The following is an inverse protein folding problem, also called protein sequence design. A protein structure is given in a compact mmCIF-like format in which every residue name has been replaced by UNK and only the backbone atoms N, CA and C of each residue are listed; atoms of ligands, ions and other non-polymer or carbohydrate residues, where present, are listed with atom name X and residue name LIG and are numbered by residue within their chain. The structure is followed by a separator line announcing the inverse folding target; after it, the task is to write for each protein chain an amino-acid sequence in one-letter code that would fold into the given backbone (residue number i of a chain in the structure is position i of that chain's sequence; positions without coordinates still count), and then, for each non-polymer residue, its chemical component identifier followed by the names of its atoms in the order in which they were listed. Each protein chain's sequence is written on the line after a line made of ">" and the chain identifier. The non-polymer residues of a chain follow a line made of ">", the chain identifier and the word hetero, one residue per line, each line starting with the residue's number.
data_IF_054533055012
#
_entry.id   IF_054533055012
#
_cell.length_a   1.000
_cell.length_b   1.000
_cell.length_c   1.000
_cell.angle_alpha   90.00
_cell.angle_beta   90.00
_cell.angle_gamma   90.00
#
_symmetry.space_group_name_H-M   'P 1'
#
loop_
_entity.id
_entity.type
_entity.pdbx_description
1 polymer ?
#
# COMPACT_ATOMS: atom_id res chain seq x y z
N UNK A 1 22.78 -26.99 -25.72
CA UNK A 1 21.23 -26.81 -25.82
C UNK A 1 20.42 -25.16 -25.11
N UNK A 2 20.75 -24.27 -25.92
CA UNK A 2 20.89 -23.07 -25.51
C UNK A 2 19.20 -22.85 -25.37
N UNK A 3 18.84 -22.58 -24.12
CA UNK A 3 17.48 -22.03 -23.70
C UNK A 3 17.33 -20.55 -24.16
N UNK A 4 16.70 -20.18 -24.90
CA UNK A 4 16.94 -18.76 -25.00
C UNK A 4 16.60 -18.11 -23.73
N UNK A 5 16.89 -17.40 -23.00
CA UNK A 5 16.11 -16.29 -21.81
C UNK A 5 15.54 -15.02 -23.10
N UNK A 6 13.97 -15.78 -23.70
CA UNK A 6 13.38 -15.09 -23.81
C UNK A 6 13.15 -13.50 -23.51
N UNK A 7 13.13 -12.62 -23.56
CA UNK A 7 13.05 -11.13 -22.87
C UNK A 7 11.98 -11.01 -22.27
N UNK A 8 12.06 -11.34 -20.83
CA UNK A 8 10.97 -11.13 -20.00
C UNK A 8 10.08 -9.59 -20.21
N UNK A 9 9.28 -9.27 -21.75
CA UNK A 9 8.92 -8.06 -21.29
C UNK A 9 8.07 -7.28 -19.97
N UNK A 10 8.56 -5.91 -19.67
CA UNK A 10 8.08 -6.08 -18.41
C UNK A 10 6.94 -5.90 -18.47
N UNK A 11 6.17 -6.01 -17.59
CA UNK A 11 4.36 -5.80 -17.46
C UNK A 11 4.55 -5.03 -16.44
N UNK A 12 3.59 -4.71 -16.06
CA UNK A 12 3.06 -3.54 -14.90
C UNK A 12 3.06 -4.16 -13.63
N UNK A 13 3.18 -3.65 -12.10
CA UNK A 13 2.46 -4.39 -11.56
C UNK A 13 1.36 -4.96 -10.98
N UNK A 14 0.38 -4.01 -11.19
CA UNK A 14 -1.13 -4.15 -11.10
C UNK A 14 -1.62 -3.85 -12.96
N UNK A 15 -2.76 -4.08 -13.10
CA UNK A 15 -3.41 -4.07 -14.47
C UNK A 15 -3.53 -2.45 -14.35
N UNK A 16 -3.80 -1.93 -15.90
CA UNK A 16 -4.20 -0.73 -15.44
C UNK A 16 -5.79 -0.35 -14.92
N UNK A 17 -6.49 -0.96 -15.30
CA UNK A 17 -7.79 -0.77 -14.63
C UNK A 17 -8.12 -1.08 -13.14
N UNK A 18 -6.78 -1.35 -12.74
CA UNK A 18 -6.60 -1.30 -11.56
C UNK A 18 -6.55 -0.04 -10.71
N UNK A 19 -5.08 0.75 -11.30
CA UNK A 19 -5.06 2.18 -10.90
C UNK A 19 -6.29 2.85 -11.39
N UNK A 20 -6.95 3.24 -12.51
CA UNK A 20 -8.28 3.74 -13.08
C UNK A 20 -9.27 3.36 -11.32
N UNK A 21 -9.41 1.97 -10.72
CA UNK A 21 -10.10 1.81 -9.71
C UNK A 21 -8.95 2.55 -8.47
N UNK A 22 -8.38 2.94 -7.95
CA UNK A 22 -7.83 3.32 -7.00
C UNK A 22 -7.99 4.79 -7.41
N UNK A 23 -7.93 5.73 -8.61
CA UNK A 23 -8.06 6.52 -8.65
C UNK A 23 -9.90 7.02 -8.27
N UNK A 24 -10.95 6.37 -8.74
CA UNK A 24 -12.15 6.54 -8.13
C UNK A 24 -11.96 6.67 -7.06
N UNK A 25 -11.73 5.40 -6.50
CA UNK A 25 -11.50 5.17 -5.13
C UNK A 25 -11.19 6.49 -4.32
N UNK A 26 -10.05 7.09 -4.69
CA UNK A 26 -8.97 8.07 -4.30
C UNK A 26 -9.95 9.25 -3.96
N UNK A 27 -11.21 9.50 -5.41
CA UNK A 27 -11.71 10.41 -5.37
C UNK A 27 -13.22 10.18 -5.09
N UNK A 28 -13.27 9.71 -4.03
CA UNK A 28 -15.13 8.74 -3.59
C UNK A 28 -15.07 9.72 -2.22
N UNK A 29 -16.47 10.25 -2.30
CA UNK A 29 -16.63 11.14 -1.02
C UNK A 29 -16.36 10.36 0.16
N UNK A 30 -16.97 9.06 0.40
CA UNK A 30 -16.30 8.38 1.68
C UNK A 30 -14.79 8.49 1.85
N UNK A 31 -13.73 8.04 0.96
CA UNK A 31 -12.52 8.38 1.26
C UNK A 31 -12.38 9.69 1.02
N UNK A 32 -12.94 10.76 0.83
CA UNK A 32 -12.25 12.04 1.47
C UNK A 32 -13.32 12.34 2.87
N UNK A 33 -14.31 12.02 3.13
CA UNK A 33 -14.54 12.25 4.21
C UNK A 33 -13.30 11.72 5.69
N UNK A 34 -13.16 9.89 5.55
CA UNK A 34 -12.32 9.53 6.01
C UNK A 34 -10.65 10.05 6.25
N UNK A 35 -10.42 10.47 4.93
CA UNK A 35 -8.59 11.01 5.20
C UNK A 35 -8.85 12.46 5.82
N UNK A 36 -10.48 13.18 5.42
CA UNK A 36 -9.95 14.46 6.26
C UNK A 36 -10.44 14.46 7.85
N UNK A 37 -11.04 13.20 8.65
CA UNK A 37 -11.19 12.66 9.55
C UNK A 37 -9.91 12.51 10.44
N UNK A 38 -9.00 11.31 9.99
CA UNK A 38 -7.94 11.19 10.28
C UNK A 38 -6.58 11.68 9.95
N UNK A 39 -6.66 12.68 8.92
CA UNK A 39 -5.18 13.58 8.45
C UNK A 39 -5.56 15.15 8.76
N UNK A 40 -7.18 15.62 8.78
CA UNK A 40 -6.99 16.88 8.48
C UNK A 40 -7.05 17.32 7.28
N UNK A 41 -6.80 16.85 6.52
CA UNK A 41 -6.18 17.04 5.13
C UNK A 41 -7.20 16.55 3.85
N UNK A 42 -7.11 16.91 2.40
CA UNK A 42 -7.53 16.23 1.75
C UNK A 42 -6.67 15.83 0.94
N UNK A 43 -7.15 13.87 0.43
CA UNK A 43 -5.57 13.41 -0.47
C UNK A 43 -5.58 13.76 -1.86
N UNK A 44 -4.54 13.92 -2.14
CA UNK A 44 -4.00 13.73 -3.43
C UNK A 44 -4.35 12.87 -4.27
N UNK A 45 -5.20 12.82 -5.10
CA UNK A 45 -5.65 11.71 -6.18
C UNK A 45 -4.70 12.18 -7.14
N UNK A 46 -3.68 13.01 -7.30
CA UNK A 46 -2.73 12.76 -9.09
C UNK A 46 -1.87 12.23 -9.21
N UNK A 47 -1.36 12.09 -8.25
CA UNK A 47 -0.99 10.33 -8.85
C UNK A 47 -1.43 9.35 -9.45
N UNK A 48 -2.35 8.52 -8.69
CA UNK A 48 -3.26 7.85 -9.27
C UNK A 48 -3.70 8.06 -10.94
N UNK A 49 -4.05 8.99 -10.85
CA UNK A 49 -4.22 9.55 -12.56
C UNK A 49 -3.01 9.74 -13.13
N UNK A 50 -1.74 9.94 -13.04
CA UNK A 50 -0.72 10.22 -13.39
C UNK A 50 -0.16 8.68 -14.06
N UNK A 51 0.17 8.02 -12.58
CA UNK A 51 -0.02 6.26 -12.96
C UNK A 51 -0.94 5.10 -13.66
N UNK A 52 -2.41 5.56 -13.87
CA UNK A 52 -2.99 5.14 -15.28
C UNK A 52 -2.41 5.64 -16.67
N UNK A 53 -2.32 6.77 -16.72
CA UNK A 53 -1.84 7.36 -17.78
C UNK A 53 -0.58 6.93 -18.34
N UNK A 54 0.45 6.56 -17.25
CA UNK A 54 1.75 5.89 -17.26
C UNK A 54 1.27 4.38 -18.07
N UNK A 55 0.40 3.65 -17.34
CA UNK A 55 0.27 2.23 -17.52
C UNK A 55 -0.16 2.03 -19.05
N UNK A 56 -1.26 3.12 -19.84
CA UNK A 56 -1.93 2.85 -20.70
C UNK A 56 -0.70 3.65 -21.57
N UNK A 57 -0.08 4.17 -21.61
CA UNK A 57 1.19 4.62 -22.74
C UNK A 57 2.04 3.50 -22.47
N UNK A 58 2.17 2.84 -21.57
CA UNK A 58 3.37 1.85 -21.82
C UNK A 58 2.46 -0.02 -22.64
N UNK A 59 1.02 0.10 -22.38
CA UNK A 59 0.28 -0.79 -23.30
C UNK A 59 0.13 -0.27 -24.53
N UNK A 60 0.09 0.94 -24.97
CA UNK A 60 0.08 1.09 -26.45
C UNK A 60 1.70 1.31 -27.20
N UNK A 61 2.34 2.22 -26.45
CA UNK A 61 3.49 2.24 -27.08
C UNK A 61 4.61 2.16 -26.59
N UNK A 62 4.48 1.43 -25.32
CA UNK A 62 5.77 0.81 -24.81
C UNK A 62 6.93 1.76 -24.81
N UNK A 63 6.33 2.60 -23.83
CA UNK A 63 7.22 4.03 -23.76
C UNK A 63 8.01 3.96 -22.51
N UNK A 64 9.68 3.86 -22.54
CA UNK A 64 10.54 3.35 -21.77
C UNK A 64 10.49 4.30 -20.23
N UNK A 65 9.99 5.74 -20.42
CA UNK A 65 9.68 6.49 -19.43
C UNK A 65 8.95 6.42 -18.74
N UNK A 66 7.24 6.20 -19.23
CA UNK A 66 6.27 5.70 -18.90
C UNK A 66 6.39 4.39 -17.66
N UNK A 67 7.29 3.71 -18.57
CA UNK A 67 7.54 2.48 -17.27
C UNK A 67 8.48 2.73 -15.81
N UNK A 68 9.77 3.39 -16.60
CA UNK A 68 10.47 4.24 -15.24
C UNK A 68 9.60 4.74 -14.48
N UNK A 69 8.70 5.91 -14.53
CA UNK A 69 7.54 6.74 -14.18
C UNK A 69 7.31 5.50 -12.94
N UNK A 70 6.14 4.64 -13.40
CA UNK A 70 5.09 3.29 -12.18
C UNK A 70 6.47 3.02 -12.19
N UNK A 71 7.24 2.35 -12.40
CA UNK A 71 8.29 1.45 -10.96
C UNK A 71 8.71 2.66 -9.88
N UNK A 72 8.97 3.92 -10.11
CA UNK A 72 9.12 4.77 -9.24
C UNK A 72 7.80 4.94 -7.82
N UNK A 73 6.78 5.02 -8.80
CA UNK A 73 5.77 5.33 -8.50
C UNK A 73 5.48 3.74 -6.85
N UNK A 74 5.62 3.05 -7.71
CA UNK A 74 5.36 1.63 -6.88
C UNK A 74 6.04 1.51 -5.73
N UNK A 75 6.97 1.95 -6.24
CA UNK A 75 8.55 1.82 -5.39
C UNK A 75 7.91 2.54 -4.03
N UNK A 76 8.13 3.60 -4.31
CA UNK A 76 7.54 5.09 -3.57
C UNK A 76 6.26 4.23 -1.97
N UNK A 77 5.48 4.16 -2.94
CA UNK A 77 4.01 3.33 -2.01
C UNK A 77 4.23 2.22 -1.44
N UNK A 78 5.14 1.00 -2.10
CA UNK A 78 5.42 -0.15 -1.27
C UNK A 78 6.54 0.54 -0.12
N UNK A 79 7.62 1.46 0.11
CA UNK A 79 8.18 2.04 1.21
C UNK A 79 6.92 2.72 1.77
N UNK A 80 6.16 3.59 1.56
CA UNK A 80 5.34 3.89 2.92
C UNK A 80 4.32 2.54 3.34
N UNK A 81 3.71 1.97 2.82
CA UNK A 81 3.20 0.81 3.30
C UNK A 81 4.39 0.23 4.55
N UNK A 82 5.53 0.43 4.26
CA UNK A 82 6.40 -0.38 5.41
C UNK A 82 6.75 0.69 6.63
N UNK A 83 6.35 2.16 6.28
CA UNK A 83 7.07 3.06 6.98
C UNK A 83 6.31 3.02 8.64
N UNK A 84 5.72 1.88 8.51
CA UNK A 84 4.77 1.59 10.32
C UNK A 84 5.75 1.09 11.63
N UNK A 85 5.87 1.65 12.65
CA UNK A 85 7.10 1.28 13.45
C UNK A 85 6.15 0.66 14.10
N UNK A 86 6.00 -0.89 14.15
CA UNK A 86 5.53 -1.53 15.25
C UNK A 86 5.67 -1.20 16.77
N UNK A 87 4.61 -0.84 17.18
CA UNK A 87 4.36 -0.52 18.88
C UNK A 87 4.72 -1.78 19.02
N UNK A 88 4.51 -2.38 18.83
CA UNK A 88 3.81 -4.10 19.74
C UNK A 88 5.06 -5.33 18.39
N UNK A 89 6.19 -6.06 19.63
CA UNK A 89 6.60 -6.86 19.27
C UNK A 89 5.87 -7.84 18.65
N UNK A 90 6.20 -8.48 17.98
CA UNK A 90 5.35 -10.14 17.41
C UNK A 90 5.80 -10.91 18.72
N UNK A 91 4.53 -11.64 19.30
CA UNK A 91 4.91 -12.53 20.58
C UNK A 91 5.06 -13.99 19.41
N UNK A 92 6.29 -14.80 20.18
CA UNK A 92 6.60 -15.97 19.72
C UNK A 92 5.78 -16.85 20.73
N UNK A 93 5.68 -16.51 22.12
CA UNK A 93 4.60 -17.51 22.46
C UNK A 93 3.61 -16.98 23.61
N UNK A 94 2.57 -17.18 23.99
CA UNK A 94 1.31 -16.64 24.75
C UNK A 94 2.15 -16.52 26.31
N UNK A 95 2.21 -15.48 26.84
CA UNK A 95 2.54 -15.48 28.33
C UNK A 95 1.82 -16.48 29.03
N UNK A 96 2.86 -17.21 30.34
CA UNK A 96 2.42 -18.26 31.09
C UNK A 96 1.83 -18.34 31.39
N UNK A 97 0.79 -16.63 32.25
CA UNK A 97 -0.01 -16.81 33.16
C UNK A 97 -1.51 -16.36 32.04
N UNK A 98 -1.88 -16.49 30.76
CA UNK A 98 -2.89 -15.81 30.12
C UNK A 98 -3.96 -16.61 30.36
N UNK A 99 -3.64 -18.02 31.15
CA UNK A 99 -5.22 -18.56 31.43
C UNK A 99 -5.28 -18.24 32.90
N UNK A 100 -4.76 -17.29 33.77
CA UNK A 100 -5.03 -17.34 34.86
C UNK A 100 -6.15 -16.39 34.88
N UNK A 101 -7.17 -16.70 36.01
CA UNK A 101 -8.44 -15.61 35.78
C UNK A 101 -7.90 -14.47 36.35
N UNK A 102 -8.24 -13.04 36.00
CA UNK A 102 -8.07 -11.99 36.64
C UNK A 102 -8.36 -12.14 38.00
N UNK A 103 -7.92 -12.06 39.04
CA UNK A 103 -8.36 -11.93 40.60
C UNK A 103 -8.67 -10.98 40.83
N UNK A 104 -10.02 -10.61 40.91
CA UNK A 104 -10.83 -9.17 41.42
C UNK A 104 -10.09 -9.12 42.57
N UNK A 105 -9.78 -7.29 42.75
CA UNK A 105 -8.87 -7.08 43.56
C UNK A 105 -7.85 -6.75 43.54
N UNK A 106 -6.69 -5.81 43.44
CA UNK A 106 -5.30 -5.69 43.76
C UNK A 106 -5.85 -4.94 45.48
N UNK A 107 -5.37 -4.94 46.48
CA UNK A 107 -5.05 -4.35 47.50
C UNK A 107 -4.91 -2.79 47.18
N UNK A 108 -5.61 -1.51 47.25
CA UNK A 108 -4.70 -0.68 47.46
C UNK A 108 -3.89 -0.11 48.27
N UNK A 109 -2.39 -0.69 47.64
CA UNK A 109 -1.72 0.05 48.57
C UNK A 109 -1.65 1.38 49.34
N UNK A 110 -1.46 1.36 50.62
CA UNK A 110 -1.91 2.51 51.52
C UNK A 110 -0.20 3.69 51.70
#
# INVERSE_FOLDING_TARGET
>A
MDRAVGEIAWRPPRACEDYWSEFRHCKSFKNWFHYYYTYGTVPSCQQWKEDYHNCRDWEKHRGTEAKEALRRSEKIRVAEQRNFIPVWQLRQEPPRDWHVPLNQEKPQDS
#
